data_IF_996109050451
#
_entry.id   IF_996109050451
#
_cell.length_a   1.000
_cell.length_b   1.000
_cell.length_c   1.000
_cell.angle_alpha   90.00
_cell.angle_beta   90.00
_cell.angle_gamma   90.00
#
_symmetry.space_group_name_H-M   'P 1'
#
loop_
_entity.id
_entity.type
_entity.pdbx_description
1 polymer ?
#
# COMPACT_ATOMS: atom_id res chain seq x y z
N UNK A 1 0.46 -16.59 11.64
CA UNK A 1 -0.08 -15.52 12.28
C UNK A 1 -0.05 -14.04 11.68
N UNK A 2 1.24 -13.52 11.31
CA UNK A 2 1.67 -12.10 10.97
C UNK A 2 1.00 -11.82 9.75
N UNK A 3 1.75 -12.73 9.09
CA UNK A 3 0.93 -13.06 7.12
C UNK A 3 -0.90 -12.30 7.18
N UNK A 4 -1.18 -13.20 7.81
CA UNK A 4 -2.96 -13.56 8.10
C UNK A 4 -3.42 -11.79 8.65
N UNK A 5 -1.89 -11.43 9.44
CA UNK A 5 -3.01 -10.03 10.41
C UNK A 5 -2.39 -8.86 9.22
N UNK A 6 -1.17 -9.20 8.42
CA UNK A 6 -0.58 -8.44 6.83
C UNK A 6 -1.98 -8.14 6.13
N UNK A 7 -2.93 -9.29 5.63
CA UNK A 7 -3.93 -9.45 4.44
C UNK A 7 -5.03 -9.08 5.07
N UNK A 8 -5.57 -8.74 6.64
CA UNK A 8 -6.31 -8.51 7.36
C UNK A 8 -6.70 -6.67 7.17
N UNK A 9 -5.32 -6.13 7.29
CA UNK A 9 -4.87 -4.57 7.70
C UNK A 9 -5.44 -4.35 5.76
N UNK A 10 -4.92 -5.13 5.07
CA UNK A 10 -5.04 -4.50 3.07
C UNK A 10 -6.52 -4.54 3.16
N UNK A 11 -7.16 -5.76 3.81
CA UNK A 11 -8.76 -5.42 3.69
C UNK A 11 -9.37 -4.39 4.25
N UNK A 12 -8.52 -4.29 5.48
CA UNK A 12 -9.57 -3.11 6.01
C UNK A 12 -8.99 -1.45 5.53
N UNK A 13 -7.90 -1.50 5.16
CA UNK A 13 -7.64 -0.38 4.55
C UNK A 13 -8.20 -0.03 2.73
N UNK A 14 -8.60 -0.83 2.08
CA UNK A 14 -9.85 -1.46 0.98
C UNK A 14 -10.91 -0.97 1.48
N UNK A 15 -11.69 -1.33 2.32
CA UNK A 15 -13.08 -1.25 3.05
C UNK A 15 -12.95 0.34 3.13
N UNK A 16 -12.08 0.82 4.44
CA UNK A 16 -11.57 2.30 4.30
C UNK A 16 -11.70 3.25 2.94
N UNK A 17 -11.30 2.60 2.21
CA UNK A 17 -11.28 3.48 1.09
C UNK A 17 -12.86 3.32 0.13
N UNK A 18 -13.15 1.95 0.16
CA UNK A 18 -14.91 2.32 -0.13
C UNK A 18 -15.36 3.17 0.14
N UNK A 19 -15.48 3.71 1.61
CA UNK A 19 -16.67 4.22 2.13
C UNK A 19 -16.35 5.67 2.04
N UNK A 20 -15.06 5.73 1.42
CA UNK A 20 -14.71 7.81 1.42
C UNK A 20 -15.07 8.10 -0.05
N UNK A 21 -15.92 9.82 0.29
CA UNK A 21 -16.07 10.14 -1.07
C UNK A 21 -15.09 11.11 -1.37
N UNK A 22 -13.97 11.29 -0.19
CA UNK A 22 -12.96 11.78 -0.95
C UNK A 22 -12.09 11.36 -1.97
N UNK A 23 -11.44 11.86 -3.01
CA UNK A 23 -10.74 11.04 -4.01
C UNK A 23 -9.08 10.98 -3.30
N UNK A 24 -8.68 11.89 -2.24
CA UNK A 24 -7.96 12.01 -2.19
C UNK A 24 -7.44 11.27 -0.55
N UNK A 25 -8.74 11.36 -0.01
CA UNK A 25 -8.63 10.26 1.12
C UNK A 25 -8.80 8.89 0.59
N UNK A 26 -9.48 8.02 -0.44
CA UNK A 26 -9.76 7.49 -0.91
C UNK A 26 -8.07 6.53 -1.31
N UNK A 27 -7.35 7.77 -1.70
CA UNK A 27 -5.98 6.88 -2.10
C UNK A 27 -4.99 6.93 -1.06
N UNK A 28 -5.40 8.12 -0.03
CA UNK A 28 -4.36 7.65 1.26
C UNK A 28 -4.64 6.41 1.35
N UNK A 29 -6.06 5.89 2.33
CA UNK A 29 -6.59 4.36 2.98
C UNK A 29 -5.90 3.39 2.06
N UNK A 30 -6.05 3.24 0.87
CA UNK A 30 -5.44 2.25 -0.47
C UNK A 30 -3.83 2.22 -0.39
N UNK A 31 -3.35 3.61 -0.34
CA UNK A 31 -2.16 3.97 0.21
C UNK A 31 -1.80 2.85 1.14
N UNK A 32 -2.00 3.36 2.14
CA UNK A 32 -1.36 3.30 3.67
C UNK A 32 -2.10 1.57 4.11
N UNK A 33 -2.92 1.09 3.87
CA UNK A 33 -3.30 -0.18 4.09
C UNK A 33 -2.89 -1.31 3.24
N UNK A 34 -2.35 -1.01 1.70
CA UNK A 34 -1.64 -1.89 0.95
C UNK A 34 -0.25 -1.55 1.05
N UNK A 35 0.04 -0.82 1.54
CA UNK A 35 1.57 -0.71 2.17
C UNK A 35 2.30 -1.63 3.49
N UNK A 36 1.67 -0.87 4.88
CA UNK A 36 1.56 -1.30 5.89
C UNK A 36 0.73 -3.20 5.55
N UNK A 37 0.10 -3.83 5.21
CA UNK A 37 -0.01 -4.66 4.65
C UNK A 37 0.83 -5.59 4.16
N UNK A 38 1.42 -4.82 3.09
CA UNK A 38 2.28 -6.20 2.08
C UNK A 38 4.04 -5.67 3.31
N UNK A 39 4.25 -4.80 4.24
CA UNK A 39 5.26 -4.79 4.80
C UNK A 39 4.84 -6.04 5.79
N UNK A 40 3.75 -5.87 6.64
CA UNK A 40 3.57 -7.01 7.57
C UNK A 40 3.56 -8.32 6.87
N UNK A 41 3.15 -8.86 5.56
CA UNK A 41 3.70 -9.89 5.06
C UNK A 41 4.83 -10.29 4.57
N UNK A 42 5.54 -9.35 4.02
CA UNK A 42 6.90 -9.35 3.72
C UNK A 42 7.77 -9.66 4.89
N UNK A 43 7.66 -9.30 6.30
CA UNK A 43 8.39 -9.49 7.58
C UNK A 43 7.91 -11.36 8.03
N UNK A 44 6.31 -11.26 7.99
CA UNK A 44 6.01 -12.49 7.93
C UNK A 44 6.60 -13.74 7.13
N UNK A 45 6.62 -13.35 6.21
CA UNK A 45 7.55 -14.49 4.94
C UNK A 45 9.15 -14.53 5.50
N UNK A 46 9.82 -13.73 5.86
CA UNK A 46 10.84 -13.36 5.78
C UNK A 46 11.46 -14.31 7.58
N UNK A 47 10.15 -14.28 8.33
CA UNK A 47 10.54 -14.80 9.56
C UNK A 47 9.96 -16.47 9.35
N UNK A 48 9.60 -16.66 8.67
CA UNK A 48 9.31 -18.17 7.88
C UNK A 48 10.97 -18.79 7.01
N UNK A 49 11.63 -17.94 6.72
CA UNK A 49 12.71 -18.15 6.08
C UNK A 49 12.57 -18.55 4.57
N UNK A 50 11.39 -17.63 4.46
CA UNK A 50 11.74 -17.78 2.55
C UNK A 50 12.43 -16.96 2.46
N UNK A 51 13.06 -17.45 1.34
CA UNK A 51 14.06 -16.28 0.74
C UNK A 51 14.33 -15.04 0.53
N UNK A 52 14.76 -14.87 1.97
CA UNK A 52 15.02 -13.66 2.64
C UNK A 52 16.01 -12.62 1.72
N UNK A 53 16.80 -12.75 1.03
CA UNK A 53 17.39 -11.73 0.19
C UNK A 53 16.65 -11.62 -0.53
N UNK A 54 15.85 -11.95 -1.92
CA UNK A 54 14.73 -11.36 -3.12
C UNK A 54 13.37 -10.87 -2.33
N UNK A 55 13.22 -11.12 -1.01
CA UNK A 55 11.96 -10.67 0.01
C UNK A 55 12.43 -9.20 0.39
N UNK A 56 14.03 -8.96 1.13
CA UNK A 56 14.68 -7.83 0.97
C UNK A 56 14.43 -6.72 0.40
N UNK A 57 15.17 -6.95 -0.70
CA UNK A 57 15.07 -6.23 -2.34
C UNK A 57 14.07 -5.88 -2.67
N UNK A 58 12.46 -6.82 -2.39
CA UNK A 58 10.97 -6.32 -2.90
C UNK A 58 10.56 -5.48 -1.83
N UNK A 59 10.77 -5.88 -0.61
CA UNK A 59 10.73 -4.67 0.46
C UNK A 59 10.87 -3.27 0.12
N UNK A 60 12.35 -2.80 -0.10
CA UNK A 60 13.35 -1.85 -0.55
C UNK A 60 12.34 -1.41 -1.58
N UNK A 61 12.23 -1.87 -2.78
CA UNK A 61 11.72 -1.69 -4.29
C UNK A 61 10.42 -0.96 -3.54
N UNK A 62 9.13 -2.05 -2.72
CA UNK A 62 8.32 -1.25 -2.14
C UNK A 62 7.93 -0.16 -1.85
N UNK A 63 8.96 0.12 -0.58
CA UNK A 63 8.89 1.25 0.08
C UNK A 63 9.44 2.82 -0.33
N UNK A 64 10.16 2.54 -1.51
CA UNK A 64 10.26 3.89 -2.50
C UNK A 64 9.34 3.98 -3.42
N UNK A 65 9.02 3.08 -3.90
CA UNK A 65 7.64 2.60 -4.81
C UNK A 65 6.59 3.42 -4.55
N UNK A 66 6.36 2.77 -3.35
CA UNK A 66 4.62 3.03 -3.16
C UNK A 66 4.25 4.67 -2.89
N UNK A 67 5.22 5.41 -1.87
CA UNK A 67 5.12 6.51 -1.57
C UNK A 67 4.69 7.52 -3.60
N UNK A 68 5.87 7.34 -4.34
CA UNK A 68 6.48 7.54 -5.59
C UNK A 68 4.71 7.89 -6.24
N UNK A 69 4.16 6.33 -6.55
CA UNK A 69 3.12 6.28 -7.21
C UNK A 69 1.81 6.77 -6.23
N UNK A 70 1.55 6.81 -5.61
CA UNK A 70 0.93 7.15 -4.53
C UNK A 70 0.92 9.27 -4.87
N UNK A 71 1.85 9.38 -5.14
CA UNK A 71 2.12 10.71 -5.15
C UNK A 71 1.81 11.26 -6.79
N UNK A 72 2.54 10.20 -7.64
CA UNK A 72 1.68 10.51 -8.95
C UNK A 72 0.60 10.22 -8.91
N UNK A 73 -0.23 9.52 -8.83
CA UNK A 73 -1.33 9.47 -9.14
C UNK A 73 -2.10 10.74 -8.43
N UNK A 74 -1.94 10.84 -7.85
CA UNK A 74 -2.17 12.54 -6.71
C UNK A 74 -2.35 13.90 -7.95
N UNK A 75 -1.25 14.01 -8.40
CA UNK A 75 -0.87 15.17 -9.16
C UNK A 75 -1.81 14.62 -10.42
N UNK A 76 -1.77 13.82 -11.21
CA UNK A 76 -2.44 13.82 -12.43
C UNK A 76 -3.81 14.03 -11.78
N UNK A 77 -4.70 13.36 -10.59
CA UNK A 77 -5.93 13.81 -10.46
C UNK A 77 -5.98 15.02 -10.37
N UNK A 78 -5.33 15.91 -10.01
CA UNK A 78 -5.28 17.78 -9.45
C UNK A 78 -5.21 18.05 -10.99
N UNK A 79 -4.74 17.47 -11.97
CA UNK A 79 -4.43 18.28 -13.12
C UNK A 79 -5.59 17.70 -13.87
N UNK A 80 -6.01 16.43 -13.84
CA UNK A 80 -7.51 16.24 -14.61
C UNK A 80 -8.70 17.36 -14.05
N UNK A 81 -8.64 17.37 -12.93
CA UNK A 81 -9.56 18.33 -12.14
C UNK A 81 -9.71 20.30 -12.68
N UNK A 82 -8.45 20.63 -13.05
CA UNK A 82 -8.15 21.45 -13.15
C UNK A 82 -8.20 22.17 -14.85
N UNK A 83 -8.48 21.07 -16.02
CA UNK A 83 -8.73 20.89 -17.11
C UNK A 83 -10.24 20.78 -17.88
N UNK A 84 -11.18 20.22 -16.09
CA UNK A 84 -12.55 21.01 -16.21
C UNK A 84 -13.12 21.98 -16.24
#
# INVERSE_FOLDING_TARGET
>A
MIIILGAILMLVGNICALFSKNIFKKLHYLSAGDTGGAILIFIGLMLNNFQISKLFVALMIFLVGMPAVTYFISISLVRREKRR
#
